data_IF_460922933748
#
_entry.id   IF_460922933748
#
_cell.length_a   1.000
_cell.length_b   1.000
_cell.length_c   1.000
_cell.angle_alpha   90.00
_cell.angle_beta   90.00
_cell.angle_gamma   90.00
#
_symmetry.space_group_name_H-M   'P 1'
#
loop_
_entity.id
_entity.type
_entity.pdbx_description
1 polymer ?
#
# COMPACT_ATOMS: atom_id res chain seq x y z
N UNK A 1 -1.25 10.43 -18.07
CA UNK A 1 -0.17 9.51 -17.15
C UNK A 1 -0.81 8.58 -16.98
N UNK A 2 -0.70 6.98 -17.72
CA UNK A 2 -1.25 5.94 -17.47
C UNK A 2 -1.33 5.16 -16.14
N UNK A 3 -2.65 5.27 -15.06
CA UNK A 3 -2.34 4.73 -13.76
C UNK A 3 -2.42 3.36 -13.75
N UNK A 4 -1.12 2.79 -13.72
CA UNK A 4 -0.99 1.32 -13.60
C UNK A 4 -1.23 1.06 -12.57
N UNK A 5 -2.15 0.12 -12.25
CA UNK A 5 -2.71 -0.21 -11.07
C UNK A 5 -1.57 -0.95 -10.07
N UNK A 6 -1.66 -1.33 -8.80
CA UNK A 6 -0.78 -1.69 -7.81
C UNK A 6 -0.18 -2.86 -8.66
N UNK A 7 0.94 -3.73 -8.51
CA UNK A 7 1.38 -5.04 -8.93
C UNK A 7 0.71 -5.93 -8.05
N UNK A 8 0.86 -5.82 -6.74
CA UNK A 8 0.00 -6.66 -5.62
C UNK A 8 -1.58 -6.69 -5.41
N UNK A 9 -1.77 -5.99 -5.22
CA UNK A 9 -3.29 -5.98 -4.97
C UNK A 9 -4.04 -5.09 -5.61
N UNK A 10 -3.43 -4.81 -7.06
CA UNK A 10 -4.28 -4.63 -8.62
C UNK A 10 -4.96 -3.26 -8.11
N UNK A 11 -5.34 -2.52 -6.97
CA UNK A 11 -6.05 -1.66 -6.01
C UNK A 11 -5.36 -0.05 -6.89
N UNK A 12 -6.54 0.40 -6.77
CA UNK A 12 -6.60 1.68 -7.24
C UNK A 12 -6.00 2.55 -5.59
N UNK A 13 -6.62 2.43 -4.98
CA UNK A 13 -6.20 3.02 -3.70
C UNK A 13 -4.85 3.30 -2.99
N UNK A 14 -4.98 1.87 -3.21
CA UNK A 14 -3.22 0.77 -2.24
C UNK A 14 -2.02 2.19 -3.13
N UNK A 15 -2.24 2.31 -4.58
CA UNK A 15 -1.90 2.96 -5.79
C UNK A 15 -1.43 4.33 -5.42
N UNK A 16 -2.38 4.71 -4.93
CA UNK A 16 -3.15 6.13 -4.54
C UNK A 16 -2.09 6.69 -3.16
N UNK A 17 -2.29 5.86 -2.29
CA UNK A 17 -1.98 5.96 -1.08
C UNK A 17 0.00 5.76 -1.06
N UNK A 18 0.73 4.85 -2.18
CA UNK A 18 1.79 4.62 -2.36
C UNK A 18 2.03 6.14 -2.83
N UNK A 19 1.37 6.65 -4.15
CA UNK A 19 2.03 8.14 -4.59
C UNK A 19 2.13 9.22 -3.63
N UNK A 20 1.01 8.66 -2.31
CA UNK A 20 0.61 10.03 -1.63
C UNK A 20 2.44 9.83 -0.21
N UNK A 21 2.85 8.43 -0.35
CA UNK A 21 3.89 8.11 1.07
C UNK A 21 5.28 8.59 -0.28
N UNK A 22 5.10 8.36 -1.28
CA UNK A 22 6.34 9.10 -2.13
C UNK A 22 6.54 10.12 -2.36
N UNK A 23 8.20 10.14 -1.68
CA UNK A 23 8.65 11.70 -1.79
C UNK A 23 9.98 11.70 -2.64
N UNK A 24 9.91 12.91 -3.20
CA UNK A 24 11.17 13.30 -4.60
C UNK A 24 10.93 12.08 -5.58
N UNK A 25 9.92 11.79 -5.83
CA UNK A 25 9.98 10.26 -6.79
C UNK A 25 10.63 9.13 -6.53
N UNK A 26 10.98 8.71 -5.03
CA UNK A 26 11.53 7.63 -4.69
C UNK A 26 10.32 6.56 -4.66
N UNK A 27 9.58 5.91 -5.73
CA UNK A 27 8.93 4.92 -5.65
C UNK A 27 9.12 3.79 -5.33
N UNK A 28 10.51 3.06 -5.22
CA UNK A 28 10.85 1.82 -4.62
C UNK A 28 10.37 1.59 -3.41
N UNK A 29 11.68 2.90 -2.87
CA UNK A 29 11.36 2.97 -0.87
C UNK A 29 9.89 3.34 -0.98
N UNK A 30 8.85 3.57 -1.44
CA UNK A 30 7.42 4.00 -0.73
C UNK A 30 7.17 2.63 -1.06
N UNK A 31 7.21 1.83 -1.96
CA UNK A 31 6.32 0.55 -1.95
C UNK A 31 6.97 -0.31 -0.99
N UNK A 32 8.52 -0.19 -0.62
CA UNK A 32 8.67 -0.84 0.42
C UNK A 32 8.00 -1.16 2.09
N UNK A 33 8.21 0.43 2.10
CA UNK A 33 7.80 0.82 3.46
C UNK A 33 5.68 0.11 3.43
N UNK A 34 5.12 0.08 2.39
CA UNK A 34 3.90 -0.16 2.67
C UNK A 34 3.51 -1.55 2.51
N UNK A 35 4.77 -2.09 1.78
CA UNK A 35 4.42 -3.70 2.04
C UNK A 35 5.05 -4.18 3.13
N UNK A 36 6.08 -3.60 3.47
CA UNK A 36 6.39 -3.89 5.30
C UNK A 36 5.30 -3.40 6.06
N UNK A 37 4.31 -2.70 6.23
CA UNK A 37 3.26 -2.27 7.10
C UNK A 37 2.70 -3.24 6.73
N UNK A 38 2.12 -3.38 5.77
CA UNK A 38 0.61 -4.30 5.09
C UNK A 38 1.27 -6.12 5.58
N UNK A 39 2.64 -6.40 5.92
CA UNK A 39 2.93 -7.37 6.13
C UNK A 39 2.93 -7.63 8.00
N UNK A 40 3.31 -6.49 8.72
CA UNK A 40 3.39 -6.69 9.74
C UNK A 40 1.95 -6.28 10.41
N UNK A 41 0.65 -5.65 9.85
CA UNK A 41 -0.31 -5.65 9.94
C UNK A 41 -1.15 -7.16 9.99
N UNK A 42 -0.83 -7.88 8.88
CA UNK A 42 -1.14 -9.47 8.82
C UNK A 42 -0.62 -10.07 9.84
N UNK A 43 0.36 -9.78 10.24
CA UNK A 43 0.95 -10.67 11.20
C UNK A 43 0.24 -10.54 12.33
N UNK A 44 0.21 -9.02 12.77
CA UNK A 44 -0.33 -8.77 14.34
C UNK A 44 -1.58 -9.04 14.30
N UNK A 45 -2.33 -8.89 13.57
CA UNK A 45 -3.99 -8.39 13.72
C UNK A 45 -4.79 -10.13 12.67
N UNK A 46 -3.55 -10.73 12.42
CA UNK A 46 -4.40 -12.25 11.56
C UNK A 46 -5.53 -11.76 10.50
N UNK A 47 -5.78 -10.48 10.11
CA UNK A 47 -6.56 -10.12 9.33
C UNK A 47 -6.28 -9.99 8.02
N UNK A 48 -6.89 -9.63 7.02
CA UNK A 48 -6.81 -9.52 5.76
C UNK A 48 -6.46 -7.85 5.85
N UNK A 49 -4.86 -7.42 5.58
CA UNK A 49 -4.24 -6.15 5.63
C UNK A 49 -5.00 -4.93 5.07
N UNK A 50 -5.73 -5.09 3.79
CA UNK A 50 -6.48 -4.76 2.81
C UNK A 50 -7.54 -4.21 3.93
N UNK A 51 -8.46 -5.17 4.49
CA UNK A 51 -9.77 -4.89 5.22
C UNK A 51 -9.52 -3.91 5.99
N UNK A 52 -8.26 -4.49 7.12
CA UNK A 52 -7.74 -3.44 8.53
C UNK A 52 -7.81 -1.67 7.68
N UNK A 53 -7.09 -2.00 6.51
CA UNK A 53 -7.37 -0.48 5.77
C UNK A 53 -8.30 0.23 5.79
N UNK A 54 -8.92 0.03 5.18
CA UNK A 54 -10.49 0.07 4.72
C UNK A 54 -10.76 0.47 5.57
N UNK A 55 -11.43 -0.54 6.80
CA UNK A 55 -11.51 0.16 8.21
C UNK A 55 -11.53 1.29 8.77
N UNK A 56 -9.90 1.65 8.33
CA UNK A 56 -8.97 2.55 9.33
C UNK A 56 -9.59 4.21 8.27
N UNK A 57 -10.18 4.19 7.88
CA UNK A 57 -10.45 5.26 6.50
C UNK A 57 -11.63 5.78 6.63
#
# INVERSE_FOLDING_TARGET
LKKKNDPIYRNRLVNLLINHIMKHGKKSLAYKILYLVMKNIKKNTEKDPLSVLYGAI
#
